data_IF_917076797347
#
_entry.id   IF_917076797347
#
_cell.length_a   1.000
_cell.length_b   1.000
_cell.length_c   1.000
_cell.angle_alpha   90.00
_cell.angle_beta   90.00
_cell.angle_gamma   90.00
#
_symmetry.space_group_name_H-M   'P 1'
#
loop_
_entity.id
_entity.type
_entity.pdbx_description
1 polymer ?
#
# COMPACT_ATOMS: atom_id res chain seq x y z
N UNK A 1 -15.14 4.22 -7.95
CA UNK A 1 -14.47 4.48 -7.22
C UNK A 1 -14.14 5.79 -6.12
N UNK A 2 -14.88 6.47 -5.93
CA UNK A 2 -14.54 7.87 -5.22
C UNK A 2 -15.02 8.23 -4.09
N UNK A 3 -15.79 7.84 -3.82
CA UNK A 3 -16.57 7.76 -2.19
C UNK A 3 -15.97 6.96 -1.30
N UNK A 4 -14.89 6.31 -1.10
CA UNK A 4 -14.60 5.55 -0.31
C UNK A 4 -12.59 6.08 0.29
N UNK A 5 -12.29 7.13 -0.58
CA UNK A 5 -10.85 7.23 -0.44
C UNK A 5 -10.62 9.08 -0.34
N UNK A 6 -9.76 9.14 0.42
CA UNK A 6 -9.45 10.26 1.14
C UNK A 6 -9.53 11.63 0.05
N UNK A 7 -9.86 12.82 -0.04
CA UNK A 7 -9.70 13.74 -0.93
C UNK A 7 -8.27 13.92 -0.94
N UNK A 8 -7.99 14.46 0.00
CA UNK A 8 -6.32 15.16 0.78
C UNK A 8 -5.53 13.90 -0.09
N UNK A 9 -4.79 14.15 -1.16
CA UNK A 9 -3.29 13.04 -1.62
C UNK A 9 -2.31 13.08 -0.30
N UNK A 10 -2.03 13.90 0.22
CA UNK A 10 -1.32 13.96 1.45
C UNK A 10 -1.46 13.02 2.63
N UNK A 11 -3.04 12.84 3.31
CA UNK A 11 -3.45 11.71 4.42
C UNK A 11 -2.22 10.66 4.11
N UNK A 12 -2.08 10.45 5.22
CA UNK A 12 -2.06 9.30 5.59
C UNK A 12 -3.15 7.99 5.97
N UNK A 13 -2.18 6.80 4.86
CA UNK A 13 -3.18 6.08 4.66
C UNK A 13 -2.34 4.38 5.29
N UNK A 14 -2.95 3.70 5.79
CA UNK A 14 -2.33 2.00 6.29
C UNK A 14 -3.42 1.33 5.97
N UNK A 15 -2.84 -0.10 5.41
CA UNK A 15 -3.25 -0.88 4.58
C UNK A 15 -2.51 -2.26 5.68
N UNK A 16 -3.34 -3.00 6.15
CA UNK A 16 -3.32 -4.01 7.50
C UNK A 16 -3.63 -5.27 6.66
N UNK A 17 -2.38 -6.82 6.63
CA UNK A 17 -2.57 -7.64 6.28
C UNK A 17 -2.84 -7.18 4.65
N UNK A 18 -1.75 -6.45 3.79
CA UNK A 18 -1.54 -5.58 2.97
C UNK A 18 -1.54 -6.37 1.69
N UNK A 19 -0.92 -8.12 1.85
CA UNK A 19 -0.84 -8.89 0.92
C UNK A 19 0.60 -8.28 0.34
N UNK A 20 0.80 -8.82 -1.07
CA UNK A 20 1.85 -7.71 -1.74
C UNK A 20 1.54 -6.48 -2.30
N UNK A 21 0.20 -5.66 -1.34
CA UNK A 21 0.63 -4.24 -1.59
C UNK A 21 -0.24 -3.73 -3.20
N UNK A 22 -1.08 -4.46 -3.58
CA UNK A 22 -1.80 -4.17 -5.05
C UNK A 22 -2.63 -2.96 -4.52
N UNK A 23 -3.16 -2.33 -2.99
CA UNK A 23 -4.16 -1.48 -2.89
C UNK A 23 -3.05 0.02 -2.71
N UNK A 24 -1.73 -0.50 -2.08
CA UNK A 24 -1.08 0.75 -1.74
C UNK A 24 -0.42 1.07 -3.71
N UNK A 25 0.10 -0.09 -4.30
CA UNK A 25 0.22 0.46 -5.85
C UNK A 25 -0.72 1.17 -6.25
N UNK A 26 -2.17 0.90 -6.33
CA UNK A 26 -3.28 1.45 -6.94
C UNK A 26 -3.50 3.41 -6.33
N UNK A 27 -3.15 2.94 -5.10
CA UNK A 27 -3.13 4.45 -4.28
C UNK A 27 -1.93 5.28 -4.58
N UNK A 28 -1.24 5.16 -4.97
CA UNK A 28 0.27 5.77 -5.73
C UNK A 28 -0.26 6.25 -6.86
N UNK A 29 -0.47 5.43 -7.81
CA UNK A 29 -1.51 5.69 -8.87
C UNK A 29 -2.40 6.89 -8.95
N UNK A 30 -3.08 6.94 -7.91
CA UNK A 30 -4.14 7.32 -7.57
C UNK A 30 -3.55 9.08 -7.19
N UNK A 31 -2.31 9.38 -6.81
CA UNK A 31 -1.23 10.54 -6.22
C UNK A 31 -0.81 10.54 -5.11
N UNK A 32 -2.02 9.22 -4.22
CA UNK A 32 -1.36 9.40 -2.97
C UNK A 32 0.28 8.86 -2.35
N UNK A 33 0.61 9.85 -1.56
CA UNK A 33 2.12 9.92 -1.52
C UNK A 33 2.20 9.57 0.67
N UNK A 34 1.71 9.38 0.94
CA UNK A 34 1.79 9.13 2.69
C UNK A 34 1.03 7.70 2.54
N UNK A 35 1.80 6.17 2.18
CA UNK A 35 1.08 5.06 2.38
C UNK A 35 2.15 4.32 2.79
N UNK A 36 1.58 3.16 3.85
CA UNK A 36 2.24 2.34 4.21
C UNK A 36 1.53 0.65 4.52
N UNK A 37 1.95 -0.05 3.56
CA UNK A 37 1.44 -1.10 3.51
C UNK A 37 2.44 -2.26 4.82
N UNK A 38 1.17 -3.33 5.80
CA UNK A 38 1.72 -4.16 6.59
C UNK A 38 1.75 -5.16 6.46
N UNK A 39 2.27 -6.41 6.12
CA UNK A 39 1.72 -7.36 6.13
C UNK A 39 2.55 -8.73 7.21
N UNK A 40 1.96 -9.93 7.52
CA UNK A 40 2.95 -10.74 8.51
C UNK A 40 3.18 -12.34 7.75
N UNK A 41 2.63 -12.14 6.59
CA UNK A 41 3.72 -12.94 5.76
C UNK A 41 4.95 -12.30 5.03
N UNK A 42 6.22 -13.35 5.30
CA UNK A 42 7.26 -12.70 4.63
C UNK A 42 7.19 -13.22 3.02
N UNK A 43 6.90 -13.83 2.68
CA UNK A 43 6.60 -14.54 1.24
C UNK A 43 5.90 -13.11 0.19
N UNK A 44 4.59 -12.30 1.29
CA UNK A 44 4.06 -11.60 0.45
C UNK A 44 5.07 -10.09 0.78
N UNK A 45 5.46 -9.94 1.54
CA UNK A 45 6.37 -8.65 1.65
C UNK A 45 7.43 -8.56 0.67
N UNK A 46 8.14 -10.10 0.83
CA UNK A 46 8.92 -10.36 -1.03
C UNK A 46 8.40 -9.89 -2.16
N UNK A 47 7.26 -10.57 -2.23
CA UNK A 47 6.56 -10.46 -3.28
C UNK A 47 6.32 -9.16 -3.73
N UNK A 48 5.93 -8.23 -3.00
CA UNK A 48 5.67 -6.69 -2.71
C UNK A 48 7.29 -6.05 -3.49
N UNK A 49 8.37 -6.73 -2.62
CA UNK A 49 9.65 -6.18 -3.23
C UNK A 49 9.89 -6.38 -4.93
N UNK A 50 9.74 -7.84 -5.33
CA UNK A 50 9.86 -8.12 -6.59
C UNK A 50 9.47 -7.28 -7.47
N UNK A 51 7.91 -6.85 -7.20
CA UNK A 51 7.29 -6.12 -8.06
C UNK A 51 7.14 -4.43 -8.40
N UNK A 52 8.05 -4.19 -7.05
CA UNK A 52 8.61 -3.22 -7.31
C UNK A 52 7.76 -2.16 -6.36
N UNK A 53 6.57 -3.04 -5.30
CA UNK A 53 5.70 -1.38 -4.76
C UNK A 53 6.21 -1.37 -3.19
N UNK A 54 6.89 -0.11 -3.74
CA UNK A 54 7.02 0.55 -2.67
C UNK A 54 6.53 0.75 -1.29
N UNK A 55 6.89 0.77 -0.04
CA UNK A 55 5.84 0.92 0.73
C UNK A 55 5.46 -0.37 1.88
N UNK A 56 5.16 -1.48 1.41
CA UNK A 56 5.09 -2.76 2.37
C UNK A 56 6.19 -3.63 2.97
N UNK A 57 6.16 -3.48 4.30
CA UNK A 57 7.37 -3.74 4.96
C UNK A 57 5.97 -5.12 6.26
N UNK A 58 7.08 -5.73 7.08
CA UNK A 58 6.82 -7.14 7.64
C UNK A 58 6.13 -6.00 9.02
N UNK A 59 5.15 -6.69 9.24
CA UNK A 59 4.78 -6.77 10.70
C UNK A 59 4.29 -7.60 11.98
#
# INVERSE_FOLDING_TARGET
>A
MRQHFPVDKGVAILDLGCGHGALIHVARELGYRNLRGVDGSPEQVAAARRLGIEGVEAG
#
